data_IF_078115981344
#
_entry.id   IF_078115981344
#
_cell.length_a   1.000
_cell.length_b   1.000
_cell.length_c   1.000
_cell.angle_alpha   90.00
_cell.angle_beta   90.00
_cell.angle_gamma   90.00
#
_symmetry.space_group_name_H-M   'P 1'
#
loop_
_entity.id
_entity.type
_entity.pdbx_description
1 polymer ?
#
# COMPACT_ATOMS: atom_id res chain seq x y z
N UNK A 1 21.87 23.43 -21.95
CA UNK A 1 21.66 22.19 -22.44
C UNK A 1 21.20 21.70 -23.61
N UNK A 2 21.99 21.81 -24.37
CA UNK A 2 21.30 21.14 -26.27
C UNK A 2 21.40 20.00 -25.83
N UNK A 3 20.02 18.92 -25.53
CA UNK A 3 19.69 17.75 -25.90
C UNK A 3 18.93 17.80 -27.04
N UNK A 4 19.44 17.00 -28.14
CA UNK A 4 18.96 16.48 -29.27
C UNK A 4 17.83 15.54 -28.84
N UNK A 5 16.75 15.77 -28.14
CA UNK A 5 15.36 15.01 -28.12
C UNK A 5 14.73 14.50 -29.57
N UNK A 6 14.51 13.14 -29.52
CA UNK A 6 13.84 13.02 -30.78
C UNK A 6 12.74 13.92 -31.09
N UNK A 7 13.11 14.59 -32.61
CA UNK A 7 11.02 15.00 -32.98
C UNK A 7 11.10 14.18 -34.02
N UNK A 8 9.67 13.85 -34.00
CA UNK A 8 8.62 13.55 -34.97
C UNK A 8 8.98 13.91 -36.53
N UNK A 9 9.53 13.44 -36.96
CA UNK A 9 9.05 13.48 -38.73
C UNK A 9 7.44 14.64 -38.97
N UNK A 10 7.26 15.43 -39.57
CA UNK A 10 5.81 16.26 -39.92
C UNK A 10 4.76 15.20 -40.32
N UNK A 11 5.19 14.05 -41.11
CA UNK A 11 4.57 13.76 -41.35
C UNK A 11 3.91 12.11 -40.16
N UNK A 12 4.78 11.81 -39.41
CA UNK A 12 4.38 11.04 -38.70
C UNK A 12 3.54 11.96 -37.29
N UNK A 13 3.79 13.31 -37.42
CA UNK A 13 3.11 13.62 -36.29
C UNK A 13 1.70 14.17 -37.16
N UNK A 14 1.89 14.43 -38.21
CA UNK A 14 0.10 14.60 -38.79
C UNK A 14 -0.61 13.14 -38.70
N UNK A 15 -0.10 12.49 -38.49
CA UNK A 15 -0.48 10.43 -38.79
C UNK A 15 -1.15 10.47 -37.57
N UNK A 16 -0.02 11.35 -36.31
CA UNK A 16 -0.67 10.88 -35.18
C UNK A 16 -1.55 11.71 -34.61
N UNK A 17 -1.80 13.14 -34.66
CA UNK A 17 -2.86 14.23 -34.86
C UNK A 17 -3.96 13.63 -35.59
N UNK A 18 -4.21 13.37 -37.05
CA UNK A 18 -5.16 12.37 -37.47
C UNK A 18 -6.12 10.98 -36.69
N UNK A 19 -5.16 10.53 -35.99
CA UNK A 19 -5.66 9.20 -35.09
C UNK A 19 -5.86 10.29 -33.58
N UNK A 20 -5.76 11.29 -33.74
CA UNK A 20 -6.37 12.11 -32.17
C UNK A 20 -5.71 11.15 -30.99
N UNK A 21 -3.97 11.30 -30.89
CA UNK A 21 -3.22 10.78 -30.03
C UNK A 21 -3.26 9.44 -29.46
N UNK A 22 -4.55 8.52 -29.78
CA UNK A 22 -5.13 7.48 -28.76
C UNK A 22 -3.90 6.37 -29.02
N UNK A 23 -3.15 5.74 -27.98
CA UNK A 23 -1.84 5.12 -27.69
C UNK A 23 -2.89 3.85 -27.43
N UNK A 24 -4.16 3.36 -27.58
CA UNK A 24 -4.33 2.03 -27.08
C UNK A 24 -4.84 1.73 -28.58
N UNK A 25 -5.74 2.68 -28.85
CA UNK A 25 -6.49 2.58 -30.53
C UNK A 25 -5.68 2.52 -31.51
N UNK A 26 -4.67 2.53 -31.25
CA UNK A 26 -3.61 2.63 -32.86
C UNK A 26 -2.54 1.92 -32.66
N UNK A 27 -2.33 0.59 -32.29
CA UNK A 27 -1.93 0.18 -31.52
C UNK A 27 -1.16 -0.82 -33.24
N UNK A 28 -1.99 -0.85 -34.04
CA UNK A 28 -1.87 -1.46 -35.37
C UNK A 28 -1.12 -0.50 -36.26
N UNK A 29 -2.62 0.50 -36.68
CA UNK A 29 -1.77 1.85 -37.54
C UNK A 29 -0.72 2.99 -37.24
N UNK A 30 0.07 3.06 -35.95
CA UNK A 30 0.91 3.74 -36.08
C UNK A 30 2.03 2.47 -35.15
N UNK A 31 1.82 1.30 -35.08
CA UNK A 31 3.06 0.69 -34.72
C UNK A 31 4.52 0.88 -35.45
N UNK A 32 4.59 1.50 -36.43
CA UNK A 32 5.98 2.06 -37.07
C UNK A 32 5.89 3.08 -36.12
N UNK A 33 5.38 4.28 -35.70
CA UNK A 33 6.30 5.61 -34.73
C UNK A 33 6.29 4.80 -33.71
N UNK A 34 5.90 3.98 -32.92
CA UNK A 34 6.04 3.32 -31.78
C UNK A 34 7.78 2.67 -31.97
N UNK A 35 7.77 1.35 -32.95
CA UNK A 35 9.08 0.95 -32.99
C UNK A 35 10.43 2.36 -33.23
N UNK A 36 10.12 3.45 -33.76
CA UNK A 36 10.87 4.22 -33.97
C UNK A 36 11.44 4.95 -32.85
N UNK A 37 10.18 5.54 -32.37
CA UNK A 37 10.31 6.09 -30.81
C UNK A 37 11.42 5.03 -29.67
N UNK A 38 10.81 3.77 -29.78
CA UNK A 38 11.80 2.84 -28.97
C UNK A 38 12.83 2.69 -29.36
N UNK A 39 13.43 2.81 -30.63
CA UNK A 39 15.10 2.74 -31.34
C UNK A 39 15.35 3.94 -31.00
N UNK A 40 14.75 5.30 -30.76
CA UNK A 40 15.53 6.44 -30.45
C UNK A 40 15.72 6.73 -28.85
N UNK A 41 15.02 6.06 -28.07
CA UNK A 41 14.98 5.70 -26.80
C UNK A 41 16.11 4.70 -26.48
N UNK A 42 15.68 3.58 -26.84
CA UNK A 42 16.85 2.48 -26.91
C UNK A 42 17.96 3.20 -27.23
N UNK A 43 18.57 3.81 -28.29
CA UNK A 43 19.61 4.65 -28.51
C UNK A 43 19.92 5.30 -27.64
N UNK A 44 19.35 6.63 -27.14
CA UNK A 44 19.59 8.12 -26.63
C UNK A 44 19.98 7.43 -24.82
N UNK A 45 18.72 6.51 -24.30
CA UNK A 45 19.59 5.87 -22.76
C UNK A 45 19.42 4.99 -22.34
N UNK A 46 19.93 3.95 -23.43
CA UNK A 46 20.75 2.95 -23.18
C UNK A 46 20.23 1.43 -22.86
N UNK A 47 20.80 0.53 -21.99
CA UNK A 47 20.07 -0.80 -22.24
C UNK A 47 19.98 -0.54 -20.94
N UNK A 48 19.55 0.26 -19.84
CA UNK A 48 18.99 0.59 -18.57
C UNK A 48 17.74 1.23 -18.71
N UNK A 49 16.53 0.76 -17.45
CA UNK A 49 15.16 1.26 -16.85
C UNK A 49 15.70 2.53 -16.17
N UNK A 50 15.17 3.48 -16.58
CA UNK A 50 15.37 5.10 -15.98
C UNK A 50 15.46 5.16 -14.80
N UNK A 51 14.14 4.71 -14.39
CA UNK A 51 13.76 5.04 -12.95
C UNK A 51 14.93 4.01 -11.81
N UNK A 52 15.04 2.89 -12.34
CA UNK A 52 15.62 1.71 -11.38
C UNK A 52 17.09 1.53 -11.93
N UNK A 53 17.58 1.93 -12.63
CA UNK A 53 18.96 1.74 -13.29
C UNK A 53 19.05 0.42 -13.66
N UNK A 54 17.99 -1.08 -13.96
CA UNK A 54 18.68 -2.09 -14.12
C UNK A 54 18.31 -2.30 -14.98
N UNK A 55 19.48 -3.21 -15.78
CA UNK A 55 20.07 -3.52 -16.98
C UNK A 55 18.07 -4.11 -18.00
N UNK A 56 18.27 -3.52 -19.32
CA UNK A 56 17.04 -3.86 -19.97
C UNK A 56 17.59 -4.67 -20.44
N UNK A 57 17.19 -5.99 -21.35
CA UNK A 57 17.89 -7.00 -22.61
C UNK A 57 16.96 -7.03 -23.58
N UNK A 58 17.17 -6.58 -24.92
CA UNK A 58 16.88 -6.98 -25.81
C UNK A 58 16.05 -8.48 -25.93
N UNK A 59 16.32 -9.31 -25.01
CA UNK A 59 15.60 -11.16 -25.16
C UNK A 59 14.11 -11.16 -24.01
N UNK A 60 14.54 -10.98 -22.86
CA UNK A 60 13.73 -11.14 -21.59
C UNK A 60 13.30 -10.52 -21.00
N UNK A 61 13.28 -8.99 -21.16
CA UNK A 61 13.20 -7.64 -20.67
C UNK A 61 13.40 -6.29 -21.28
N UNK A 62 12.92 -6.37 -22.60
CA UNK A 62 13.50 -5.44 -23.95
C UNK A 62 13.31 -3.93 -23.16
N UNK A 63 12.27 -4.12 -22.04
CA UNK A 63 11.49 -2.39 -21.50
C UNK A 63 10.64 -1.94 -22.67
N UNK A 64 10.14 -1.32 -22.00
CA UNK A 64 8.45 -0.44 -22.23
C UNK A 64 8.97 0.73 -22.32
N UNK A 65 8.11 1.91 -23.24
CA UNK A 65 7.72 2.69 -23.18
C UNK A 65 7.37 3.19 -22.28
N UNK A 66 7.81 4.14 -21.41
CA UNK A 66 6.84 4.66 -20.60
C UNK A 66 6.53 6.32 -20.63
N UNK A 67 5.43 6.54 -20.66
CA UNK A 67 4.52 7.88 -20.41
C UNK A 67 4.87 8.89 -19.21
N UNK A 68 5.73 9.59 -19.03
CA UNK A 68 6.08 10.37 -17.79
C UNK A 68 4.73 10.84 -17.20
N UNK A 69 4.20 11.19 -17.83
CA UNK A 69 2.46 11.49 -18.01
C UNK A 69 1.85 10.98 -18.49
N UNK A 70 1.42 10.33 -17.61
CA UNK A 70 -0.09 9.20 -18.01
C UNK A 70 -0.79 9.59 -19.06
N UNK A 71 -1.22 8.93 -19.75
CA UNK A 71 -2.62 8.51 -20.91
C UNK A 71 -3.59 8.73 -20.42
N UNK A 72 -4.22 7.92 -18.88
CA UNK A 72 -5.57 7.51 -18.70
C UNK A 72 -6.30 8.90 -18.35
N UNK A 73 -5.97 9.59 -18.43
CA UNK A 73 -6.65 11.34 -18.50
C UNK A 73 -6.35 11.90 -19.91
N UNK A 74 -7.84 12.24 -20.34
CA UNK A 74 -8.22 12.59 -21.36
C UNK A 74 -7.43 14.00 -21.36
N UNK A 75 -7.45 14.14 -20.57
CA UNK A 75 -6.65 15.89 -20.57
C UNK A 75 -5.00 15.48 -21.13
N UNK A 76 -5.00 14.60 -20.43
CA UNK A 76 -3.33 14.33 -21.05
C UNK A 76 -3.19 13.69 -22.76
N UNK A 77 -4.23 13.35 -23.02
CA UNK A 77 -4.16 12.72 -24.21
C UNK A 77 -3.18 13.28 -25.58
N UNK A 78 -3.31 14.47 -25.57
CA UNK A 78 -1.86 14.93 -26.92
C UNK A 78 -0.51 14.58 -26.28
N UNK A 79 -0.29 14.66 -25.30
CA UNK A 79 1.20 13.54 -25.11
C UNK A 79 1.43 12.67 -24.87
N UNK A 80 0.17 11.79 -25.16
CA UNK A 80 0.75 10.06 -25.71
C UNK A 80 1.79 9.41 -26.50
N UNK A 81 2.36 10.89 -27.45
CA UNK A 81 2.92 10.74 -28.69
C UNK A 81 3.94 11.73 -28.46
N UNK A 82 4.30 12.79 -27.52
CA UNK A 82 5.42 13.98 -27.45
C UNK A 82 6.06 13.41 -26.95
N UNK A 83 7.38 13.29 -27.59
CA UNK A 83 8.59 12.58 -27.20
C UNK A 83 9.22 13.48 -25.84
N UNK A 84 9.11 14.31 -25.45
CA UNK A 84 9.64 14.61 -23.93
C UNK A 84 8.78 14.32 -22.94
N UNK A 85 7.70 13.34 -23.45
CA UNK A 85 6.52 12.92 -22.48
C UNK A 85 6.96 11.08 -22.48
N UNK A 86 8.47 10.72 -23.29
CA UNK A 86 8.36 9.22 -23.45
C UNK A 86 9.94 8.87 -22.94
N UNK A 87 9.84 7.58 -22.01
CA UNK A 87 11.25 7.29 -21.84
C UNK A 87 11.30 5.62 -21.91
N UNK A 88 12.39 5.00 -21.30
CA UNK A 88 12.56 3.76 -21.21
C UNK A 88 12.54 3.07 -20.36
N UNK A 89 11.59 2.01 -19.71
CA UNK A 89 11.54 1.11 -18.26
C UNK A 89 11.27 -0.07 -18.14
N UNK A 90 12.07 -0.36 -17.38
CA UNK A 90 11.37 -2.04 -17.14
C UNK A 90 9.63 -2.18 -16.57
N UNK A 91 9.25 -3.35 -17.32
CA UNK A 91 7.65 -3.47 -16.76
C UNK A 91 7.36 -2.86 -15.59
N UNK A 92 7.99 -3.61 -14.47
CA UNK A 92 7.80 -3.25 -13.21
C UNK A 92 7.83 -1.75 -12.21
N UNK A 93 8.62 -1.00 -13.08
CA UNK A 93 8.41 0.48 -12.75
C UNK A 93 7.13 1.21 -13.67
N UNK A 94 7.17 0.28 -15.25
CA UNK A 94 5.89 0.86 -15.96
C UNK A 94 4.43 0.93 -14.86
N UNK A 95 4.78 -0.50 -14.74
CA UNK A 95 3.41 -0.96 -14.28
C UNK A 95 3.22 -0.72 -12.47
N UNK A 96 4.16 -0.32 -12.08
CA UNK A 96 4.01 0.78 -10.49
C UNK A 96 3.80 2.11 -10.35
N UNK A 97 3.83 2.39 -11.58
CA UNK A 97 3.99 4.08 -11.81
C UNK A 97 2.37 4.20 -12.37
N UNK A 98 1.99 3.33 -13.41
CA UNK A 98 0.80 3.01 -13.89
C UNK A 98 -0.03 4.82 -14.37
N UNK A 99 -1.12 4.76 -13.50
CA UNK A 99 -1.78 5.86 -14.27
C UNK A 99 -1.68 7.10 -13.10
N UNK A 100 -0.88 6.83 -12.04
CA UNK A 100 -0.33 7.85 -10.86
C UNK A 100 -0.01 9.06 -11.84
N UNK A 101 -0.39 10.12 -10.94
CA UNK A 101 -0.31 11.54 -11.26
C UNK A 101 1.04 12.16 -11.13
N UNK A 102 1.96 12.19 -12.25
CA UNK A 102 3.49 12.96 -12.07
C UNK A 102 3.62 14.83 -12.16
N UNK A 103 2.37 14.96 -12.76
CA UNK A 103 2.38 16.75 -12.25
C UNK A 103 2.17 16.82 -11.20
N UNK A 104 2.94 18.37 -10.80
CA UNK A 104 2.23 19.48 -9.75
C UNK A 104 1.27 19.63 -9.84
N UNK A 105 0.38 19.90 -8.64
CA UNK A 105 -1.36 20.16 -8.83
C UNK A 105 -1.68 21.52 -9.42
N UNK A 106 -1.47 22.20 -9.58
CA UNK A 106 -1.47 23.03 -10.54
C UNK A 106 -1.05 23.18 -12.08
N UNK A 107 -0.54 21.96 -12.62
CA UNK A 107 -0.57 21.49 -13.64
C UNK A 107 -1.65 20.31 -14.26
N UNK A 108 -2.23 19.84 -13.14
CA UNK A 108 -3.53 19.02 -13.30
C UNK A 108 -4.96 19.58 -13.99
N UNK A 109 -5.52 18.62 -14.50
CA UNK A 109 -7.02 18.93 -14.63
C UNK A 109 -6.88 20.11 -16.13
N UNK A 110 -5.72 20.55 -16.53
CA UNK A 110 -5.82 21.65 -17.85
C UNK A 110 -5.86 20.51 -19.18
N UNK A 111 -6.81 21.37 -20.14
CA UNK A 111 -7.00 20.72 -21.55
C UNK A 111 -6.11 21.04 -22.46
N UNK A 112 -4.75 19.96 -22.07
CA UNK A 112 -3.46 20.67 -23.15
C UNK A 112 -3.90 20.49 -24.71
N UNK A 113 -2.90 21.20 -25.14
CA UNK A 113 -2.66 20.62 -26.69
C UNK A 113 -0.99 20.02 -26.50
N UNK A 114 -0.60 19.38 -27.95
CA UNK A 114 0.33 19.16 -28.20
C UNK A 114 1.49 20.01 -28.31
N UNK A 115 1.63 21.20 -27.97
CA UNK A 115 2.56 22.20 -28.03
C UNK A 115 3.15 23.00 -26.36
N UNK A 116 1.65 22.51 -25.31
CA UNK A 116 1.54 23.02 -24.77
C UNK A 116 2.03 22.34 -23.83
N UNK A 117 3.09 21.18 -24.69
CA UNK A 117 3.60 20.14 -23.35
C UNK A 117 4.25 20.97 -21.79
N UNK A 118 4.82 21.07 -20.70
CA UNK A 118 5.17 21.70 -19.64
C UNK A 118 6.54 21.20 -19.64
N UNK A 119 7.55 22.60 -19.52
CA UNK A 119 8.93 21.98 -19.81
C UNK A 119 9.96 22.58 -19.09
N UNK A 120 9.30 22.69 -17.85
CA UNK A 120 9.83 23.08 -16.74
C UNK A 120 10.07 22.13 -15.75
N UNK A 121 11.35 21.73 -14.82
CA UNK A 121 12.01 20.41 -14.14
C UNK A 121 10.59 20.73 -13.14
N UNK A 122 10.22 21.96 -12.36
CA UNK A 122 9.12 22.18 -11.02
C UNK A 122 8.10 22.16 -11.63
N UNK A 123 7.50 21.53 -13.02
CA UNK A 123 6.23 21.15 -13.34
C UNK A 123 5.98 19.82 -12.85
N UNK A 124 6.82 18.82 -12.61
CA UNK A 124 6.67 17.65 -12.33
C UNK A 124 6.88 17.02 -10.63
N UNK A 125 6.40 15.96 -10.14
CA UNK A 125 6.47 15.72 -8.75
C UNK A 125 7.69 14.60 -8.74
N UNK A 126 7.69 14.21 -10.21
CA UNK A 126 8.85 13.03 -10.69
C UNK A 126 10.38 13.35 -10.92
N UNK A 127 11.41 12.77 -11.06
CA UNK A 127 12.60 12.86 -11.88
C UNK A 127 12.56 12.90 -13.23
N UNK A 128 12.47 13.64 -14.19
CA UNK A 128 11.70 13.92 -15.09
C UNK A 128 12.88 13.59 -16.05
N UNK A 129 12.83 12.05 -16.84
CA UNK A 129 14.22 12.37 -17.76
C UNK A 129 14.64 13.03 -18.88
N UNK A 130 14.17 14.00 -19.02
CA UNK A 130 14.54 14.80 -20.20
C UNK A 130 14.89 16.43 -19.17
N UNK A 131 14.50 16.61 -17.73
CA UNK A 131 14.73 17.78 -17.35
C UNK A 131 15.27 17.89 -16.15
N UNK A 132 15.55 16.88 -15.40
CA UNK A 132 16.40 16.65 -14.08
C UNK A 132 17.12 15.52 -14.62
N UNK A 133 18.55 16.03 -13.92
CA UNK A 133 19.90 14.91 -13.87
C UNK A 133 19.74 14.24 -11.96
N UNK A 134 19.29 12.49 -12.98
CA UNK A 134 18.55 11.36 -11.94
C UNK A 134 19.46 11.58 -10.51
N UNK A 135 20.83 11.76 -10.87
CA UNK A 135 21.71 11.79 -9.58
C UNK A 135 21.77 13.07 -8.61
N UNK A 136 21.23 13.97 -9.30
CA UNK A 136 20.83 14.63 -8.30
C UNK A 136 19.63 14.73 -7.57
N UNK A 137 18.89 13.86 -7.23
CA UNK A 137 17.69 13.59 -6.64
C UNK A 137 18.02 12.18 -5.62
N UNK A 138 18.36 11.14 -6.68
CA UNK A 138 18.40 9.77 -6.38
C UNK A 138 19.97 9.13 -6.33
N UNK A 139 20.52 8.63 -5.30
CA UNK A 139 21.34 7.78 -4.32
C UNK A 139 20.97 5.82 -4.66
N UNK A 140 22.12 5.26 -5.01
CA UNK A 140 21.92 3.84 -4.91
C UNK A 140 22.78 3.51 -3.73
N UNK A 141 22.01 3.63 -2.42
CA UNK A 141 23.15 2.85 -1.14
C UNK A 141 22.98 1.83 -1.05
N UNK A 142 24.76 1.50 -0.49
CA UNK A 142 24.86 0.54 -0.45
C UNK A 142 25.19 -0.80 -1.82
N UNK A 143 24.84 -0.15 -2.73
CA UNK A 143 24.34 -0.78 -4.23
C UNK A 143 22.89 -2.13 -3.98
N UNK A 144 22.23 -1.78 -3.46
CA UNK A 144 21.11 -2.44 -2.69
C UNK A 144 19.64 -1.57 -3.13
N UNK A 145 19.86 -0.27 -2.07
CA UNK A 145 18.36 0.43 -1.90
C UNK A 145 18.80 1.65 -3.13
N UNK A 146 17.35 2.23 -3.57
CA UNK A 146 17.11 3.55 -4.46
C UNK A 146 16.84 4.45 -2.47
N UNK A 147 17.53 5.76 -2.77
CA UNK A 147 17.06 6.85 -1.87
C UNK A 147 17.38 8.08 -1.83
N UNK A 148 16.45 8.54 -1.63
CA UNK A 148 16.25 10.21 -2.13
C UNK A 148 17.67 10.78 -1.44
N UNK A 149 18.37 11.37 -2.82
CA UNK A 149 19.55 12.25 -2.41
C UNK A 149 18.98 13.84 -1.61
N UNK A 150 19.53 13.95 -0.54
CA UNK A 150 19.81 15.28 0.05
C UNK A 150 18.10 15.33 0.58
N UNK A 151 17.66 14.55 0.72
CA UNK A 151 15.65 14.33 1.21
C UNK A 151 15.05 14.97 0.24
N UNK A 152 15.31 14.81 -1.02
CA UNK A 152 15.05 15.26 -2.64
C UNK A 152 13.74 14.93 -2.69
N UNK A 153 12.52 16.08 -2.64
CA UNK A 153 11.26 15.51 -2.53
C UNK A 153 10.61 14.75 -4.33
N UNK A 154 11.80 15.09 -5.19
CA UNK A 154 11.18 14.45 -6.56
C UNK A 154 11.75 13.07 -6.22
N UNK A 155 12.88 12.94 -5.31
CA UNK A 155 13.54 11.93 -5.15
C UNK A 155 12.41 10.75 -4.23
N UNK A 156 12.11 11.08 -3.61
CA UNK A 156 10.86 10.64 -2.26
C UNK A 156 9.56 10.34 -3.09
N UNK A 157 9.44 11.03 -4.30
CA UNK A 157 7.95 11.22 -4.89
C UNK A 157 7.77 9.98 -5.82
N UNK A 158 9.51 9.68 -6.73
CA UNK A 158 9.77 9.05 -7.28
C UNK A 158 9.68 7.30 -6.95
N UNK A 159 10.77 7.58 -5.76
CA UNK A 159 11.21 6.26 -5.26
C UNK A 159 9.56 5.55 -4.90
N UNK A 160 8.27 5.96 -4.26
CA UNK A 160 7.37 5.75 -3.99
C UNK A 160 5.85 5.35 -5.51
N UNK A 161 6.08 6.09 -6.23
CA UNK A 161 5.62 6.01 -7.36
C UNK A 161 5.37 5.35 -8.18
N UNK A 162 7.03 5.02 -8.51
CA UNK A 162 7.80 3.95 -9.27
C UNK A 162 7.81 2.59 -8.13
N UNK A 163 7.24 2.67 -7.22
CA UNK A 163 7.90 1.37 -6.14
C UNK A 163 9.64 1.09 -6.02
N UNK A 164 10.06 2.04 -6.08
CA UNK A 164 11.68 2.17 -6.28
C UNK A 164 12.69 0.95 -4.76
N UNK A 165 11.74 0.77 -3.85
CA UNK A 165 11.73 -0.17 -2.77
C UNK A 165 11.44 -1.28 -1.98
N UNK A 166 11.07 -1.68 -3.20
CA UNK A 166 10.81 -2.87 -3.38
C UNK A 166 11.54 -4.52 -3.42
N UNK A 167 11.42 -5.01 -2.64
CA UNK A 167 12.92 -6.61 -2.19
C UNK A 167 13.23 -7.08 -3.59
N UNK A 168 12.29 -7.51 -4.18
CA UNK A 168 12.53 -8.35 -5.50
C UNK A 168 13.26 -7.20 -6.51
N UNK A 169 13.40 -5.73 -6.72
CA UNK A 169 14.97 -4.94 -7.21
C UNK A 169 16.12 -5.28 -6.78
N UNK A 170 15.70 -4.71 -4.90
CA UNK A 170 17.16 -5.14 -4.34
C UNK A 170 17.60 -6.97 -4.36
N UNK A 171 16.99 -7.88 -4.97
CA UNK A 171 17.44 -8.96 -5.00
C UNK A 171 17.71 -9.26 -6.32
N UNK A 172 17.04 -8.44 -7.58
CA UNK A 172 17.77 -8.55 -8.79
C UNK A 172 18.94 -8.01 -8.83
N UNK A 173 18.84 -7.15 -8.17
CA UNK A 173 20.00 -6.23 -8.22
C UNK A 173 21.68 -7.31 -7.86
N UNK A 174 21.31 -7.77 -6.31
CA UNK A 174 21.99 -8.52 -5.39
C UNK A 174 22.70 -9.58 -6.83
N UNK A 175 21.20 -10.21 -7.37
CA UNK A 175 21.77 -11.46 -8.24
C UNK A 175 22.61 -11.05 -9.41
N UNK A 176 22.08 -9.68 -10.00
CA UNK A 176 23.25 -8.90 -11.28
C UNK A 176 24.47 -8.94 -10.64
N UNK A 177 24.70 -8.12 -9.49
CA UNK A 177 26.23 -8.09 -9.21
C UNK A 177 27.07 -9.43 -8.77
N UNK A 178 26.26 -10.08 -8.63
CA UNK A 178 26.68 -11.63 -8.45
C UNK A 178 27.08 -12.05 -9.70
N UNK A 179 26.08 -12.39 -10.32
CA UNK A 179 26.54 -12.77 -12.03
C UNK A 179 27.38 -11.84 -12.53
N UNK A 180 27.32 -10.83 -12.66
CA UNK A 180 28.75 -9.73 -13.12
C UNK A 180 29.92 -10.37 -12.73
N UNK A 181 30.38 -10.22 -11.31
CA UNK A 181 31.52 -10.57 -10.36
C UNK A 181 31.67 -11.32 -10.01
N UNK A 182 30.57 -13.05 -10.34
CA UNK A 182 31.44 -14.12 -10.34
C UNK A 182 30.84 -14.77 -8.75
N UNK A 183 29.88 -14.33 -7.95
CA UNK A 183 29.59 -15.20 -6.45
C UNK A 183 28.62 -15.81 -6.93
N UNK A 184 28.35 -16.42 -8.16
CA UNK A 184 27.16 -17.38 -8.97
C UNK A 184 27.53 -18.95 -9.59
N UNK A 185 28.82 -19.51 -9.06
CA UNK A 185 28.77 -20.24 -8.72
C UNK A 185 30.10 -20.95 -9.86
N UNK A 186 31.05 -22.52 -9.21
CA UNK A 186 32.10 -22.88 -10.13
C UNK A 186 32.00 -22.75 -11.44
N UNK A 187 30.85 -23.36 -11.93
CA UNK A 187 30.61 -23.12 -13.48
C UNK A 187 30.38 -21.98 -14.09
N UNK A 188 30.80 -21.01 -14.12
CA UNK A 188 31.25 -19.69 -14.87
C UNK A 188 32.13 -18.83 -14.66
N UNK A 189 32.57 -19.75 -13.17
CA UNK A 189 34.72 -19.61 -13.37
C UNK A 189 35.76 -19.98 -14.39
N UNK A 190 34.59 -21.31 -14.64
CA UNK A 190 35.27 -21.91 -15.85
C UNK A 190 35.24 -21.26 -17.12
N UNK A 191 34.34 -20.48 -17.26
CA UNK A 191 33.79 -20.06 -18.94
C UNK A 191 34.19 -18.56 -18.75
N UNK A 192 34.73 -17.63 -18.01
CA UNK A 192 35.29 -16.07 -17.94
C UNK A 192 36.50 -16.15 -18.04
N UNK A 193 37.10 -17.17 -18.95
CA UNK A 193 38.47 -16.95 -20.11
C UNK A 193 39.63 -17.20 -19.15
N UNK A 194 40.24 -17.99 -19.69
CA UNK A 194 41.88 -17.88 -19.09
C UNK A 194 42.97 -17.21 -18.83
N UNK A 195 42.73 -16.19 -18.63
CA UNK A 195 43.46 -14.65 -18.57
C UNK A 195 43.41 -13.87 -17.19
N UNK A 196 42.25 -14.05 -16.38
CA UNK A 196 42.19 -13.46 -14.76
C UNK A 196 42.34 -14.75 -13.82
N UNK A 197 43.03 -14.84 -12.73
CA UNK A 197 42.94 -15.64 -11.41
C UNK A 197 41.90 -15.01 -10.52
N UNK A 198 41.47 -16.03 -9.82
CA UNK A 198 40.52 -15.81 -8.59
C UNK A 198 41.07 -14.57 -7.35
N UNK A 199 42.14 -14.45 -7.43
CA UNK A 199 42.50 -13.14 -6.92
C UNK A 199 42.49 -12.04 -7.44
N UNK A 200 42.79 -11.82 -8.75
CA UNK A 200 41.94 -11.03 -9.67
C UNK A 200 40.53 -10.49 -9.06
N UNK A 201 39.53 -11.50 -9.56
CA UNK A 201 38.36 -11.49 -9.25
C UNK A 201 38.08 -10.69 -7.75
N UNK A 202 38.61 -11.62 -6.61
CA UNK A 202 38.50 -11.32 -5.45
C UNK A 202 38.79 -9.63 -4.86
N UNK A 203 39.85 -9.25 -5.57
CA UNK A 203 40.59 -8.07 -5.30
C UNK A 203 39.29 -6.96 -5.95
N UNK A 204 38.86 -7.10 -7.78
CA UNK A 204 38.12 -6.06 -8.13
C UNK A 204 36.94 -5.92 -6.74
N UNK A 205 36.18 -7.24 -6.53
CA UNK A 205 35.14 -7.15 -5.92
C UNK A 205 35.35 -6.46 -4.25
N UNK A 206 36.33 -7.05 -4.03
CA UNK A 206 37.47 -6.22 -2.53
C UNK A 206 37.09 -4.35 -3.04
N UNK A 207 37.39 -3.86 -3.85
CA UNK A 207 37.24 -2.48 -4.71
C UNK A 207 35.97 -1.70 -4.27
N UNK A 208 34.72 -2.84 -4.72
CA UNK A 208 34.01 -2.53 -4.90
C UNK A 208 33.13 -2.01 -3.81
N UNK A 209 33.20 -3.71 -3.02
CA UNK A 209 32.49 -3.79 -1.98
C UNK A 209 34.34 -4.02 -0.52
N UNK A 210 34.18 -2.79 -0.23
CA UNK A 210 35.20 -2.32 0.87
C UNK A 210 34.20 -2.64 2.61
N UNK A 211 33.36 -2.69 2.02
CA UNK A 211 32.85 -2.65 3.80
C UNK A 211 32.21 -4.14 3.90
N UNK A 212 32.44 -5.58 4.77
CA UNK A 212 32.06 -6.62 5.07
C UNK A 212 30.29 -6.54 5.31
N UNK A 213 30.17 -5.62 5.74
CA UNK A 213 28.25 -5.62 6.23
C UNK A 213 27.84 -5.27 4.55
N UNK A 214 28.01 -4.91 3.52
CA UNK A 214 27.45 -4.75 2.27
C UNK A 214 27.46 -5.84 1.86
N UNK A 215 28.65 -7.14 2.23
CA UNK A 215 28.40 -8.37 1.35
C UNK A 215 27.51 -9.39 2.76
N UNK A 216 27.70 -9.01 4.19
CA UNK A 216 26.02 -9.45 4.53
C UNK A 216 24.93 -9.23 4.47
N UNK A 217 24.98 -7.93 3.90
CA UNK A 217 23.40 -7.64 3.07
C UNK A 217 22.81 -8.21 2.05
N UNK A 218 23.68 -8.42 1.17
CA UNK A 218 23.38 -8.72 0.29
C UNK A 218 23.20 -10.62 -0.17
N UNK A 219 23.80 -11.11 1.03
CA UNK A 219 23.94 -12.88 1.83
C UNK A 219 22.57 -12.56 2.26
N UNK A 220 21.86 -12.27 3.67
CA UNK A 220 20.60 -11.62 3.81
C UNK A 220 19.95 -11.91 2.94
N UNK A 221 19.90 -10.61 2.02
CA UNK A 221 18.53 -10.26 1.00
C UNK A 221 18.37 -11.52 0.03
N UNK A 222 19.52 -12.50 -0.49
CA UNK A 222 19.36 -13.79 -0.96
C UNK A 222 18.64 -14.62 -0.31
N UNK A 223 19.23 -15.14 1.26
CA UNK A 223 18.50 -15.76 1.95
C UNK A 223 16.68 -15.59 1.97
N UNK A 224 16.25 -14.24 2.15
CA UNK A 224 15.29 -13.98 2.52
C UNK A 224 14.45 -14.60 1.06
N UNK A 225 15.19 -13.66 -0.28
CA UNK A 225 14.55 -14.20 -1.47
C UNK A 225 14.31 -15.54 -1.57
N UNK A 226 14.73 -16.42 -0.79
CA UNK A 226 14.89 -17.69 -1.14
C UNK A 226 13.52 -19.04 -1.05
N UNK A 227 12.53 -17.51 0.00
CA UNK A 227 11.00 -18.18 0.06
C UNK A 227 10.34 -16.95 -0.91
N UNK A 228 9.76 -17.74 -1.86
CA UNK A 228 9.30 -16.18 -3.08
C UNK A 228 7.98 -16.41 -2.46
N UNK A 229 7.21 -17.10 -1.38
CA UNK A 229 5.73 -16.74 -0.83
C UNK A 229 5.81 -15.63 -0.07
N UNK A 230 6.55 -15.77 0.80
CA UNK A 230 7.27 -14.54 1.92
C UNK A 230 6.89 -13.22 1.17
N UNK A 231 8.64 -13.05 -0.02
CA UNK A 231 8.57 -11.96 -0.58
C UNK A 231 6.93 -11.71 -1.38
N UNK A 232 6.33 -12.38 -2.06
CA UNK A 232 5.33 -12.18 -2.85
C UNK A 232 3.86 -11.89 -1.81
N UNK A 233 3.83 -12.55 -0.57
CA UNK A 233 2.72 -11.76 0.49
C UNK A 233 3.57 -10.45 0.71
N UNK A 234 4.56 -10.05 1.30
CA UNK A 234 5.09 -8.48 1.28
C UNK A 234 4.57 -7.73 0.27
N UNK A 235 4.84 -7.80 -0.89
CA UNK A 235 4.25 -7.70 -2.24
C UNK A 235 3.09 -7.18 -1.84
N UNK A 236 2.64 -7.95 -1.85
CA UNK A 236 0.22 -7.74 -1.27
C UNK A 236 0.38 -6.93 -0.37
N UNK A 237 1.12 -7.17 0.68
CA UNK A 237 1.01 -5.99 1.96
C UNK A 237 1.33 -4.88 1.70
N UNK A 238 1.93 -4.65 0.80
CA UNK A 238 2.79 -3.10 0.38
C UNK A 238 1.78 -1.83 -0.11
N UNK A 239 0.95 -3.31 -0.60
CA UNK A 239 -0.05 -2.42 -1.42
C UNK A 239 -0.90 -1.90 -0.76
N UNK A 240 -1.31 -2.35 0.49
CA UNK A 240 -2.50 -2.00 1.40
C UNK A 240 -1.84 -0.49 2.64
N UNK A 241 -0.10 -0.18 2.31
CA UNK A 241 -0.05 1.26 2.99
C UNK A 241 0.92 0.68 4.30
N UNK A 242 2.08 0.97 4.32
CA UNK A 242 2.87 0.91 5.54
C UNK A 242 2.03 1.35 6.59
N UNK A 243 1.77 2.66 6.69
CA UNK A 243 1.16 3.60 7.82
C UNK A 243 -0.30 2.98 8.25
N UNK A 244 -1.20 2.33 7.45
CA UNK A 244 -2.51 1.06 7.97
C UNK A 244 -1.71 -0.26 8.89
N UNK A 245 -0.58 -0.82 8.64
CA UNK A 245 0.39 -2.04 8.55
C UNK A 245 0.92 -1.83 10.20
N UNK A 246 1.24 -0.70 10.36
CA UNK A 246 2.11 -0.04 11.13
C UNK A 246 0.73 0.51 12.31
N UNK A 247 -0.01 1.01 12.32
CA UNK A 247 -1.25 1.40 12.94
C UNK A 247 -1.93 -0.26 13.71
N UNK A 248 -2.06 -1.14 12.52
CA UNK A 248 -2.88 -2.22 12.85
C UNK A 248 -1.98 -3.09 14.07
N UNK A 249 -0.64 -3.17 14.14
CA UNK A 249 0.30 -3.70 14.78
C UNK A 249 -0.08 -3.12 16.23
N UNK A 250 0.31 -1.23 15.93
CA UNK A 250 0.25 -1.02 16.91
C UNK A 250 -1.16 -1.24 18.01
N UNK A 251 -2.15 -0.78 17.09
CA UNK A 251 -3.79 -0.94 17.90
C UNK A 251 -4.40 -1.98 17.99
N UNK A 252 -3.99 -3.04 17.47
CA UNK A 252 -4.37 -4.29 17.43
C UNK A 252 -4.95 -5.06 18.95
N UNK A 253 -4.30 -4.70 20.41
CA UNK A 253 -5.18 -4.73 21.50
C UNK A 253 -6.82 -4.25 21.52
N UNK A 254 -6.23 -2.89 20.60
CA UNK A 254 -8.18 -2.27 21.06
C UNK A 254 -8.59 -2.83 20.06
N UNK A 255 -8.76 -2.78 18.67
CA UNK A 255 -9.22 -4.02 17.66
C UNK A 255 -9.69 -5.40 18.46
N UNK A 256 -8.82 -6.27 18.96
CA UNK A 256 -9.19 -7.36 19.39
C UNK A 256 -10.31 -7.22 20.73
N UNK A 257 -10.28 -6.19 21.59
CA UNK A 257 -10.86 -5.93 22.44
C UNK A 257 -12.29 -5.53 21.88
N UNK A 258 -12.22 -4.29 21.13
CA UNK A 258 -13.36 -4.05 19.99
C UNK A 258 -14.18 -5.91 19.60
N UNK A 259 -13.46 -6.79 19.10
CA UNK A 259 -14.13 -7.73 18.16
C UNK A 259 -14.73 -8.43 19.46
N UNK A 260 -13.82 -9.01 20.50
CA UNK A 260 -14.25 -9.86 21.65
C UNK A 260 -15.84 -9.34 22.35
N UNK A 261 -16.24 -7.66 22.39
CA UNK A 261 -17.16 -7.15 22.80
C UNK A 261 -18.08 -7.04 21.64
N UNK A 262 -17.97 -7.07 20.32
CA UNK A 262 -18.91 -7.04 19.34
C UNK A 262 -20.11 -7.37 19.53
N UNK A 263 -20.37 -8.29 19.73
CA UNK A 263 -21.80 -8.97 20.46
C UNK A 263 -22.81 -7.74 21.33
N UNK A 264 -22.01 -7.51 22.49
CA UNK A 264 -22.41 -6.82 23.72
C UNK A 264 -22.62 -5.28 22.92
N UNK A 265 -21.71 -4.85 22.01
CA UNK A 265 -21.81 -3.66 21.15
C UNK A 265 -23.29 -3.31 20.28
N UNK A 266 -23.54 -4.89 20.09
CA UNK A 266 -24.35 -4.86 18.63
C UNK A 266 -25.54 -4.90 19.81
N UNK A 267 -25.95 -5.27 20.76
CA UNK A 267 -27.14 -5.86 21.53
C UNK A 267 -27.52 -3.58 22.29
N UNK A 268 -26.50 -3.33 22.51
CA UNK A 268 -26.59 -1.63 23.14
C UNK A 268 -27.22 -0.79 22.34
N UNK A 269 -26.64 -1.36 21.16
CA UNK A 269 -27.03 -0.69 19.63
C UNK A 269 -28.38 -0.64 19.20
N UNK A 270 -28.63 -1.80 19.10
CA UNK A 270 -29.86 -2.67 19.15
C UNK A 270 -31.20 -2.00 19.90
N UNK A 271 -30.87 -1.95 21.18
CA UNK A 271 -31.54 -1.48 22.44
C UNK A 271 -32.02 0.22 22.52
N UNK A 272 -30.86 0.90 22.08
CA UNK A 272 -30.89 2.43 21.82
C UNK A 272 -31.69 3.03 20.31
N UNK A 273 -31.62 1.81 19.38
CA UNK A 273 -32.54 2.01 18.31
C UNK A 273 -33.84 1.85 18.46
N UNK A 274 -34.11 0.88 19.28
CA UNK A 274 -35.28 0.28 19.64
C UNK A 274 -36.30 1.26 20.14
N UNK A 275 -35.54 2.14 21.44
CA UNK A 275 -35.93 3.11 22.23
C UNK A 275 -36.03 4.42 21.37
N UNK A 276 -35.12 4.92 20.78
CA UNK A 276 -35.42 6.18 19.20
C UNK A 276 -36.54 5.56 18.44
N UNK A 277 -36.71 4.83 17.98
CA UNK A 277 -38.04 4.37 16.65
C UNK A 277 -39.24 4.27 17.56
N UNK A 278 -39.26 3.74 18.59
CA UNK A 278 -40.85 4.00 19.79
C UNK A 278 -40.80 4.88 20.26
N UNK A 279 -41.43 5.72 19.62
CA UNK A 279 -41.96 7.35 20.06
C UNK A 279 -42.15 7.18 21.69
N UNK A 280 -43.09 6.47 21.76
CA UNK A 280 -43.84 6.39 23.07
C UNK A 280 -42.87 6.13 24.24
N UNK A 281 -42.03 5.10 23.85
CA UNK A 281 -41.10 4.54 24.98
C UNK A 281 -40.28 6.13 25.12
N UNK A 282 -39.57 6.31 23.96
CA UNK A 282 -38.64 7.39 24.14
C UNK A 282 -39.31 8.65 24.73
N UNK A 283 -40.27 8.84 24.63
CA UNK A 283 -40.94 9.96 25.64
C UNK A 283 -40.86 10.02 26.94
N UNK A 284 -41.55 8.85 26.90
CA UNK A 284 -41.16 8.39 29.13
C UNK A 284 -39.82 8.54 28.90
N UNK A 285 -39.07 7.35 28.55
CA UNK A 285 -37.69 7.66 29.01
C UNK A 285 -36.97 9.08 29.39
N UNK A 286 -37.69 9.80 28.56
CA UNK A 286 -37.04 11.49 28.19
C UNK A 286 -37.23 12.10 29.73
N UNK A 287 -38.47 11.84 29.93
CA UNK A 287 -39.08 12.15 31.21
C UNK A 287 -38.64 11.27 32.74
N UNK A 288 -38.09 10.56 32.86
CA UNK A 288 -38.09 9.61 33.65
C UNK A 288 -36.66 9.15 33.90
N UNK A 289 -35.53 9.83 32.97
CA UNK A 289 -33.98 9.39 32.96
C UNK A 289 -33.81 10.91 33.19
N UNK A 290 -32.89 11.59 34.60
CA UNK A 290 -31.80 12.85 34.44
C UNK A 290 -30.85 12.49 33.69
N UNK A 291 -29.82 13.71 33.96
CA UNK A 291 -29.04 14.16 33.04
C UNK A 291 -27.61 13.05 33.62
N UNK A 292 -28.03 12.37 34.60
CA UNK A 292 -26.72 11.67 35.47
C UNK A 292 -27.12 9.97 35.20
N UNK A 293 -27.74 10.11 34.07
CA UNK A 293 -28.05 8.77 33.47
C UNK A 293 -27.59 8.39 31.74
N UNK A 294 -27.97 9.28 31.48
CA UNK A 294 -27.11 9.52 29.96
C UNK A 294 -26.36 10.10 29.67
N UNK A 295 -25.73 9.51 28.32
CA UNK A 295 -24.82 10.67 27.96
C UNK A 295 -24.61 11.49 26.81
N UNK A 296 -24.34 12.73 26.23
CA UNK A 296 -24.70 14.13 25.85
C UNK A 296 -24.98 13.47 24.67
N UNK A 297 -26.21 13.92 23.73
CA UNK A 297 -26.14 13.35 22.27
C UNK A 297 -27.09 14.47 22.24
N UNK A 298 -27.07 15.25 21.04
CA UNK A 298 -27.92 15.71 20.21
C UNK A 298 -29.51 15.50 20.52
N UNK A 299 -29.60 14.53 19.64
CA UNK A 299 -31.02 13.88 18.95
C UNK A 299 -31.44 12.52 19.80
N UNK A 300 -30.81 11.82 20.72
CA UNK A 300 -30.94 10.57 20.74
C UNK A 300 -30.65 10.47 22.16
N UNK A 301 -31.28 9.40 23.20
CA UNK A 301 -31.34 8.79 23.84
C UNK A 301 -30.31 8.14 23.90
N UNK A 302 -29.08 8.85 24.53
CA UNK A 302 -28.05 7.17 25.09
C UNK A 302 -27.63 6.84 26.27
N UNK A 303 -28.08 5.90 27.24
CA UNK A 303 -28.36 5.09 28.54
C UNK A 303 -26.53 5.23 28.97
N UNK A 304 -26.38 5.88 29.81
CA UNK A 304 -24.84 4.78 30.25
C UNK A 304 -25.31 4.28 32.01
N UNK A 305 -24.62 3.49 32.38
CA UNK A 305 -24.19 2.43 33.33
C UNK A 305 -25.55 2.83 34.12
N UNK A 306 -25.25 3.95 34.50
CA UNK A 306 -26.48 4.21 35.46
C UNK A 306 -27.75 4.20 34.09
N UNK A 307 -28.19 4.96 33.33
CA UNK A 307 -29.36 4.79 32.56
C UNK A 307 -29.94 3.23 32.62
N UNK A 308 -28.83 2.46 32.23
CA UNK A 308 -29.44 1.09 31.96
C UNK A 308 -29.19 0.64 33.51
N UNK A 309 -29.17 0.72 34.39
CA UNK A 309 -29.38 0.35 35.98
C UNK A 309 -31.12 0.70 36.08
N UNK A 310 -31.32 2.20 35.69
CA UNK A 310 -32.91 2.87 35.87
C UNK A 310 -33.75 2.56 35.23
N UNK A 311 -33.86 1.47 33.67
CA UNK A 311 -34.63 1.31 32.63
C UNK A 311 -35.10 -0.03 33.26
N UNK A 312 -33.94 -0.66 33.99
CA UNK A 312 -33.97 -2.08 34.51
C UNK A 312 -35.08 -2.51 35.61
N UNK A 313 -34.31 -1.15 36.71
CA UNK A 313 -35.29 -0.94 37.85
C UNK A 313 -37.49 -0.79 37.15
N UNK A 314 -37.49 0.45 36.80
CA UNK A 314 -38.52 0.88 36.30
C UNK A 314 -39.36 -0.68 35.29
N UNK A 315 -38.37 -1.26 34.52
CA UNK A 315 -39.71 -2.11 34.02
C UNK A 315 -40.15 -3.62 35.36
N UNK A 316 -39.03 -3.58 36.54
CA UNK A 316 -38.98 -4.30 37.13
C UNK A 316 -40.33 -4.01 38.38
N UNK A 317 -40.29 -2.58 38.53
CA UNK A 317 -40.98 -2.16 39.35
C UNK A 317 -42.59 -1.89 38.69
N UNK A 318 -42.89 -2.36 37.97
CA UNK A 318 -44.01 -1.89 36.88
C UNK A 318 -44.36 -0.47 36.78
N UNK A 319 -43.16 1.00 36.64
CA UNK A 319 -43.57 2.26 36.87
C UNK A 319 -43.32 2.69 35.29
N UNK A 320 -43.08 1.67 34.75
CA UNK A 320 -42.95 2.25 33.28
C UNK A 320 -44.96 1.40 32.47
N UNK A 321 -45.25 2.96 32.54
CA UNK A 321 -46.98 2.62 31.44
C UNK A 321 -46.43 2.62 30.28
N UNK A 322 -45.96 1.51 29.49
CA UNK A 322 -45.57 1.15 28.18
C UNK A 322 -47.32 -0.46 27.85
N UNK A 323 -47.07 -0.53 26.37
CA UNK A 323 -47.53 -1.50 26.11
C UNK A 323 -47.06 -2.91 26.16
N UNK A 324 -47.89 -4.12 26.56
CA UNK A 324 -46.80 -5.85 27.08
C UNK A 324 -46.14 -5.99 25.82
N UNK A 325 -46.21 -6.08 24.51
CA UNK A 325 -45.19 -6.31 23.34
C UNK A 325 -43.88 -5.56 23.99
N UNK A 326 -43.85 -3.94 23.88
CA UNK A 326 -42.72 -3.38 23.90
C UNK A 326 -42.17 -3.27 24.93
N UNK A 327 -42.97 -3.75 26.29
CA UNK A 327 -42.01 -4.50 27.62
C UNK A 327 -40.96 -5.56 27.33
N UNK A 328 -41.84 -6.28 26.44
CA UNK A 328 -41.36 -7.69 26.83
C UNK A 328 -39.92 -8.12 25.52
N UNK A 329 -40.32 -6.82 24.23
CA UNK A 329 -38.78 -6.52 23.39
C UNK A 329 -37.80 -5.68 24.52
N UNK A 330 -38.24 -4.59 24.93
CA UNK A 330 -37.32 -4.14 26.13
C UNK A 330 -36.37 -4.95 26.87
N UNK A 331 -36.91 -5.97 27.72
CA UNK A 331 -36.40 -7.08 28.69
C UNK A 331 -35.64 -8.01 28.00
N UNK A 332 -36.22 -8.30 26.19
CA UNK A 332 -35.09 -9.28 25.57
C UNK A 332 -33.97 -8.52 25.53
N UNK A 333 -33.97 -7.18 24.89
CA UNK A 333 -32.71 -6.40 24.63
C UNK A 333 -31.72 -5.93 26.13
N UNK A 334 -32.40 -5.80 27.17
CA UNK A 334 -32.00 -5.55 28.38
C UNK A 334 -31.09 -7.00 29.00
N UNK A 335 -32.03 -8.50 28.65
CA UNK A 335 -31.19 -9.35 29.44
C UNK A 335 -29.44 -9.63 28.48
N UNK A 336 -28.73 -10.11 29.77
CA UNK A 336 -27.34 -10.28 29.23
C UNK A 336 -26.44 -8.75 28.92
N UNK A 337 -27.32 -7.67 29.17
CA UNK A 337 -26.63 -6.20 28.96
C UNK A 337 -26.14 -5.81 30.34
N UNK A 338 -24.62 -6.49 30.63
CA UNK A 338 -23.98 -5.79 32.29
C UNK A 338 -23.81 -4.69 32.21
N UNK A 339 -24.53 -4.09 32.57
CA UNK A 339 -24.21 -2.78 33.06
C UNK A 339 -22.99 -2.20 33.56
N UNK A 340 -21.79 -2.56 33.80
CA UNK A 340 -20.21 -2.19 34.48
C UNK A 340 -19.73 -2.47 32.56
N UNK A 341 -20.76 -3.30 31.66
CA UNK A 341 -19.77 -2.64 30.53
C UNK A 341 -19.94 -1.65 29.48
N UNK A 342 -20.87 -0.92 29.88
CA UNK A 342 -21.55 0.28 28.80
C UNK A 342 -20.66 0.88 29.08
N UNK A 343 -19.68 1.38 29.79
CA UNK A 343 -18.96 2.62 30.05
C UNK A 343 -17.64 2.16 28.94
N UNK A 344 -17.24 0.54 28.93
CA UNK A 344 -16.20 0.39 28.34
C UNK A 344 -16.94 0.19 26.81
N UNK A 345 -17.90 -0.10 26.24
CA UNK A 345 -18.36 0.55 25.38
C UNK A 345 -17.89 2.07 24.71
N UNK A 346 -18.36 2.78 25.70
CA UNK A 346 -18.33 4.53 25.40
C UNK A 346 -16.40 4.61 24.93
N UNK A 347 -15.56 4.21 25.82
CA UNK A 347 -14.32 4.07 25.95
C UNK A 347 -13.60 3.75 24.47
N UNK A 348 -14.31 2.14 24.43
CA UNK A 348 -13.95 1.67 23.18
C UNK A 348 -14.33 2.71 21.70
N UNK A 349 -15.55 3.01 21.72
CA UNK A 349 -16.07 4.19 20.51
C UNK A 349 -15.55 5.30 20.68
N UNK A 350 -15.07 6.07 21.44
CA UNK A 350 -14.37 7.19 21.41
C UNK A 350 -12.92 6.86 20.32
N UNK A 351 -12.81 5.83 20.15
CA UNK A 351 -11.35 5.33 19.09
C UNK A 351 -11.85 4.78 17.77
N UNK A 352 -13.27 5.73 17.79
CA UNK A 352 -13.95 5.13 16.70
C UNK A 352 -13.10 5.48 15.06
N UNK A 353 -12.68 6.35 14.93
CA UNK A 353 -11.84 6.67 13.60
C UNK A 353 -10.95 5.81 13.06
N UNK A 354 -9.84 5.54 14.23
CA UNK A 354 -9.02 4.31 14.45
C UNK A 354 -9.84 3.40 14.12
N UNK A 355 -10.58 2.24 15.40
CA UNK A 355 -10.75 1.09 14.73
C UNK A 355 -11.38 0.91 13.03
N UNK A 356 -12.37 2.08 12.41
CA UNK A 356 -12.75 1.83 11.17
C UNK A 356 -11.42 1.68 10.15
N UNK A 357 -10.77 2.54 10.50
CA UNK A 357 -9.48 2.06 9.61
C UNK A 357 -8.79 0.87 9.92
N UNK A 358 -8.56 0.58 10.97
CA UNK A 358 -7.71 -1.06 11.18
C UNK A 358 -8.63 -2.15 10.81
N UNK A 359 -10.05 -1.70 10.73
CA UNK A 359 -11.19 -2.73 10.23
C UNK A 359 -10.92 -3.15 8.90
N UNK A 360 -11.00 -1.86 8.13
CA UNK A 360 -10.32 -1.42 6.79
C UNK A 360 -9.45 -2.47 6.30
N UNK A 361 -8.52 -1.86 6.92
CA UNK A 361 -6.83 -2.55 6.89
C UNK A 361 -7.13 -4.15 6.72
N UNK A 362 -7.53 -4.42 8.08
CA UNK A 362 -7.21 -6.69 8.05
C UNK A 362 -8.68 -6.74 7.28
N UNK A 363 -10.30 -6.23 6.80
CA UNK A 363 -10.17 -6.46 5.52
C UNK A 363 -10.19 -6.52 4.47
N UNK A 364 -8.88 -5.75 3.83
CA UNK A 364 -8.23 -5.78 3.17
C UNK A 364 -7.45 -7.07 2.63
N UNK A 365 -6.43 -7.04 3.86
CA UNK A 365 -5.76 -8.02 4.13
C UNK A 365 -6.77 -9.87 3.72
N UNK A 366 -7.58 -9.54 4.46
CA UNK A 366 -8.22 -11.23 4.48
C UNK A 366 -9.20 -11.32 3.37
N UNK A 367 -9.13 -10.17 2.30
CA UNK A 367 -9.92 -10.14 1.25
C UNK A 367 -8.82 -10.27 0.08
N UNK A 368 -8.03 -9.91 0.41
CA UNK A 368 -6.97 -10.12 -1.29
C UNK A 368 -6.48 -11.61 -1.15
N UNK A 369 -6.86 -12.04 -2.54
CA UNK A 369 -6.90 -13.55 -2.97
C UNK A 369 -5.35 -13.89 -3.41
N UNK A 370 -4.33 -12.97 -3.79
CA UNK A 370 -2.97 -13.50 -3.96
C UNK A 370 -2.42 -13.82 -2.46
N UNK A 371 -2.50 -13.06 -1.46
CA UNK A 371 -2.54 -13.36 -0.01
C UNK A 371 -3.03 -14.89 0.47
N UNK A 372 -4.30 -15.28 0.31
CA UNK A 372 -4.55 -16.36 0.66
C UNK A 372 -4.26 -17.40 -0.29
N UNK A 373 -4.06 -17.30 -1.41
CA UNK A 373 -3.28 -18.36 -2.69
C UNK A 373 -1.97 -18.71 -1.95
N UNK A 374 -1.00 -17.41 -1.68
CA UNK A 374 -0.35 -17.96 -1.07
C UNK A 374 0.20 -18.82 0.15
N UNK A 375 -0.64 -18.21 1.44
CA UNK A 375 -0.68 -18.52 2.81
C UNK A 375 -0.34 -19.90 3.31
N UNK A 376 -0.69 -21.00 1.85
CA UNK A 376 -0.64 -22.58 2.47
C UNK A 376 0.56 -22.86 2.46
N UNK A 377 1.76 -21.77 1.76
CA UNK A 377 2.89 -22.16 1.22
C UNK A 377 4.14 -21.84 2.07
N UNK A 378 3.53 -21.22 3.37
CA UNK A 378 3.93 -20.44 4.63
C UNK A 378 3.37 -21.14 6.21
N UNK A 379 2.88 -22.17 5.63
CA UNK A 379 2.37 -23.02 7.06
C UNK A 379 3.62 -23.54 7.54
N UNK A 380 3.76 -23.74 8.66
CA UNK A 380 4.89 -24.26 9.48
C UNK A 380 6.58 -23.61 9.49
N UNK A 381 6.65 -22.38 8.60
CA UNK A 381 7.49 -21.61 8.13
C UNK A 381 8.08 -21.04 9.72
N UNK A 382 9.53 -21.40 9.49
CA UNK A 382 10.24 -21.10 10.91
C UNK A 382 11.26 -19.30 10.32
N UNK A 383 10.07 -18.54 10.99
CA UNK A 383 10.33 -17.75 10.70
C UNK A 383 11.65 -16.63 11.38
N UNK A 384 12.30 -17.58 12.05
CA UNK A 384 13.71 -17.24 13.17
C UNK A 384 14.92 -16.75 12.07
N UNK A 385 14.83 -17.79 10.85
CA UNK A 385 15.92 -17.44 9.80
C UNK A 385 15.94 -16.30 8.90
N UNK A 386 14.76 -15.63 9.13
CA UNK A 386 14.11 -14.04 8.24
C UNK A 386 14.51 -13.21 9.15
N UNK A 387 13.93 -13.25 11.02
CA UNK A 387 14.04 -12.39 11.71
C UNK A 387 15.55 -12.63 11.95
N UNK A 388 16.84 -13.24 11.75
CA UNK A 388 18.22 -13.47 11.78
C UNK A 388 18.63 -12.63 10.55
N UNK A 389 18.35 -13.10 9.64
CA UNK A 389 18.74 -12.15 8.35
C UNK A 389 18.54 -10.41 8.20
N UNK A 390 17.05 -10.41 8.66
CA UNK A 390 16.66 -8.69 8.54
C UNK A 390 16.99 -8.00 9.58
N UNK A 391 17.55 -8.09 10.68
CA UNK A 391 18.36 -7.90 11.83
C UNK A 391 19.64 -7.43 11.11
N UNK A 392 20.18 -7.94 9.94
CA UNK A 392 21.93 -7.17 9.40
C UNK A 392 21.17 -6.11 8.44
N UNK A 393 20.22 -5.46 8.45
CA UNK A 393 19.30 -4.52 8.01
C UNK A 393 19.05 -3.52 8.79
N UNK A 394 18.97 -3.83 10.29
CA UNK A 394 18.43 -2.70 10.88
C UNK A 394 18.32 -1.05 10.78
N UNK A 395 19.46 -0.87 10.50
CA UNK A 395 19.75 0.54 9.78
C UNK A 395 18.71 1.05 7.96
N UNK A 396 17.81 0.18 8.11
CA UNK A 396 17.23 0.51 6.68
C UNK A 396 15.93 0.15 6.96
N UNK A 397 15.26 -0.26 8.16
CA UNK A 397 14.17 -1.20 8.10
C UNK A 397 13.38 0.06 8.13
N UNK A 398 13.03 0.94 8.81
CA UNK A 398 12.25 1.96 9.18
C UNK A 398 12.26 2.63 7.87
N UNK A 399 13.51 2.31 6.66
CA UNK A 399 13.47 3.51 5.40
C UNK A 399 13.00 2.93 4.35
N UNK A 400 12.80 1.70 4.74
CA UNK A 400 11.98 0.89 3.54
C UNK A 400 10.65 -0.35 3.92
N UNK A 401 9.67 0.49 3.34
CA UNK A 401 8.44 -0.36 3.88
C UNK A 401 8.71 -1.53 3.64
N UNK A 402 9.48 -2.32 2.95
CA UNK A 402 9.01 -3.94 2.78
C UNK A 402 9.84 -4.40 3.62
N UNK A 403 11.09 -4.16 3.97
CA UNK A 403 11.91 -4.29 5.00
C UNK A 403 11.20 -4.43 6.25
N UNK A 404 9.90 -3.17 6.48
CA UNK A 404 9.65 -3.10 8.00
C UNK A 404 8.34 -4.24 7.79
N UNK A 405 7.75 -4.28 6.68
CA UNK A 405 6.75 -5.29 6.43
C UNK A 405 7.15 -7.11 6.60
N UNK A 406 8.23 -7.35 6.38
CA UNK A 406 9.01 -8.25 6.22
C UNK A 406 9.46 -8.83 7.32
N UNK A 407 10.08 -7.89 8.48
CA UNK A 407 10.27 -7.86 9.89
C UNK A 407 9.31 -8.07 10.57
N UNK A 408 8.16 -7.65 10.26
CA UNK A 408 6.61 -7.97 11.16
C UNK A 408 5.94 -8.75 10.29
N UNK A 409 6.11 -9.54 9.45
CA UNK A 409 5.63 -10.63 8.26
C UNK A 409 5.17 -11.88 9.53
N UNK A 410 5.69 -12.55 10.49
CA UNK A 410 5.30 -13.55 11.63
C UNK A 410 4.19 -13.12 11.90
N UNK A 411 4.08 -11.61 12.52
CA UNK A 411 2.81 -11.07 13.69
C UNK A 411 1.74 -11.11 12.80
N UNK A 412 1.98 -10.51 11.37
CA UNK A 412 0.31 -10.86 10.36
C UNK A 412 -0.32 -11.75 10.22
N UNK A 413 0.75 -12.89 10.01
CA UNK A 413 0.56 -14.52 9.90
C UNK A 413 0.03 -14.46 10.91
N UNK A 414 0.40 -14.59 11.97
CA UNK A 414 0.03 -15.14 13.36
C UNK A 414 -1.44 -14.63 13.70
N UNK A 415 -1.14 -12.98 13.95
CA UNK A 415 -2.36 -12.44 14.34
C UNK A 415 -3.85 -12.47 13.73
N UNK A 416 -3.36 -12.09 12.25
CA UNK A 416 -4.54 -11.64 10.98
C UNK A 416 -5.16 -12.65 10.00
N UNK A 417 -3.75 -13.27 9.74
CA UNK A 417 -4.03 -14.76 8.80
C UNK A 417 -4.59 -15.99 9.49
N UNK A 418 -4.09 -16.26 10.90
CA UNK A 418 -4.03 -17.35 11.03
C UNK A 418 -4.99 -17.55 12.60
N UNK A 419 -4.59 -16.71 13.42
CA UNK A 419 -5.87 -16.56 14.80
C UNK A 419 -6.96 -15.66 14.50
N UNK A 420 -7.33 -15.31 13.05
CA UNK A 420 -8.49 -14.82 12.54
C UNK A 420 -9.45 -15.99 12.79
N UNK A 421 -9.69 -17.10 13.59
CA UNK A 421 -10.69 -17.92 13.41
C UNK A 421 -11.80 -17.92 12.53
N UNK A 422 -12.41 -18.79 12.15
CA UNK A 422 -13.99 -18.69 11.38
C UNK A 422 -14.80 -17.62 11.61
N UNK A 423 -15.13 -17.29 12.63
CA UNK A 423 -16.41 -16.27 13.50
C UNK A 423 -15.87 -15.06 13.46
N UNK A 424 -14.60 -15.04 13.59
CA UNK A 424 -13.73 -13.50 13.43
C UNK A 424 -13.81 -13.29 12.00
N UNK A 425 -13.36 -14.30 11.01
CA UNK A 425 -13.39 -13.80 9.45
C UNK A 425 -15.59 -13.31 9.11
N UNK A 426 -16.19 -13.80 10.17
CA UNK A 426 -17.38 -13.62 9.87
C UNK A 426 -17.44 -12.21 10.46
N UNK A 427 -17.05 -11.89 11.43
CA UNK A 427 -17.25 -10.44 11.36
C UNK A 427 -16.32 -8.93 10.50
N UNK A 428 -15.26 -9.73 9.88
CA UNK A 428 -14.89 -8.47 8.94
C UNK A 428 -16.16 -8.55 7.54
N UNK A 429 -16.68 -9.69 7.45
CA UNK A 429 -17.87 -9.54 6.19
C UNK A 429 -19.05 -9.00 6.86
N UNK A 430 -18.92 -8.67 8.16
CA UNK A 430 -20.12 -7.49 8.68
C UNK A 430 -19.58 -5.93 8.65
N UNK A 431 -18.23 -5.46 8.06
CA UNK A 431 -17.91 -4.25 8.13
C UNK A 431 -18.87 -3.31 7.89
N UNK A 432 -20.16 -3.38 6.91
CA UNK A 432 -21.13 -2.06 6.96
C UNK A 432 -21.98 -2.26 7.95
N UNK A 433 -22.05 -3.35 8.75
CA UNK A 433 -23.41 -2.97 10.05
C UNK A 433 -22.33 -2.51 11.16
N UNK A 434 -21.11 -2.69 11.00
CA UNK A 434 -20.44 -2.59 12.13
C UNK A 434 -20.38 -0.93 11.67
N UNK A 435 -19.78 -0.14 10.40
CA UNK A 435 -19.77 0.69 10.15
C UNK A 435 -20.98 1.82 10.92
N UNK A 436 -21.97 1.23 10.43
CA UNK A 436 -23.51 1.60 10.78
C UNK A 436 -23.58 1.82 12.48
N UNK A 437 -23.22 0.94 13.06
CA UNK A 437 -23.35 0.91 14.73
C UNK A 437 -22.70 1.65 15.23
N UNK A 438 -21.26 2.05 14.78
CA UNK A 438 -20.37 2.56 15.30
C UNK A 438 -20.97 4.31 14.61
N UNK A 439 -21.44 4.69 13.55
CA UNK A 439 -21.69 6.07 13.24
C UNK A 439 -23.19 6.26 14.05
N UNK A 440 -23.67 5.25 14.25
CA UNK A 440 -25.23 5.70 15.08
C UNK A 440 -24.91 5.84 16.37
N UNK A 441 -24.03 5.08 17.47
CA UNK A 441 -23.59 4.81 18.70
C UNK A 441 -22.71 6.64 18.57
N UNK A 442 -22.72 7.41 17.54
CA UNK A 442 -21.87 8.81 18.34
C UNK A 442 -22.64 10.05 18.96
N UNK A 443 -21.98 10.31 20.04
CA UNK A 443 -22.44 10.67 20.36
C UNK A 443 -21.44 12.11 21.28
#
# INVERSE_FOLDING_TARGET
MSSHYYTHPKEHLQHIIEKGHDWEKTKTDLKYVRNIIYEKLSFTYGEYCYYCKMPLDLGSNPGDIEHIVHKGNDNYKEFSYHPLNLTLTCKKCNTAKGIKESFEINKQNINYIYDNYPKNSSDYKIVHTHFDNYDDHLDLENYIFIHPKENSPKGIYTINICNLYRLDLALGRVKNYRNTYGMGGPAKALVMHGRRSEDEILKELRKVFKDDKVIDKFQALMSIGSNTNCLQIVNELAKIGEDNLINLKKFYPLLRSFMDNFNFINQYYELIKYIKETTTLNDILIELLGAEHLKASKDKLIPNSNGIEKITELINSGSLKIRTPIKVKLEELLTGLEQTKVEFIFMILNNKILLLELIATVSAILTNQQIKYLLPGIVGFDFRFIKKDINKFDDQINKNPQLNIISNLEWYIKYILTEIDKERDMFFKKKNKIKTIMEYLEF
#
